data_IF_874916809281
#
_entry.id   IF_874916809281
#
_cell.length_a   1.000
_cell.length_b   1.000
_cell.length_c   1.000
_cell.angle_alpha   90.00
_cell.angle_beta   90.00
_cell.angle_gamma   90.00
#
_symmetry.space_group_name_H-M   'P 1'
#
loop_
_entity.id
_entity.type
_entity.pdbx_description
1 polymer ?
#
# COMPACT_ATOMS: atom_id res chain seq x y z
N UNK A 1 11.16 36.66 17.42
CA UNK A 1 10.15 35.95 18.20
C UNK A 1 9.95 35.74 19.40
N UNK A 2 9.72 36.63 20.58
CA UNK A 2 10.23 35.81 22.12
C UNK A 2 9.07 35.19 22.37
N UNK A 3 9.79 33.94 22.81
CA UNK A 3 9.27 32.98 23.63
C UNK A 3 8.76 33.39 24.82
N UNK A 4 7.24 33.50 25.11
CA UNK A 4 6.40 33.35 26.18
C UNK A 4 6.26 32.46 26.74
N UNK A 5 7.16 31.46 27.13
CA UNK A 5 6.81 30.32 28.06
C UNK A 5 5.98 31.08 28.60
N UNK A 6 4.97 30.02 29.20
CA UNK A 6 3.86 30.21 29.75
C UNK A 6 4.09 30.12 31.29
N UNK A 7 4.92 29.18 31.82
CA UNK A 7 5.62 28.82 32.76
C UNK A 7 7.03 28.88 32.70
N UNK A 8 7.55 29.87 32.00
CA UNK A 8 9.11 30.48 33.15
C UNK A 8 9.30 29.98 34.97
N UNK A 9 9.98 28.97 34.92
CA UNK A 9 10.64 29.51 36.07
C UNK A 9 11.43 30.28 36.24
N UNK A 10 10.51 31.35 36.48
CA UNK A 10 11.58 32.69 37.05
C UNK A 10 12.77 32.88 38.07
N UNK A 11 12.72 31.64 38.74
CA UNK A 11 13.12 30.96 39.85
C UNK A 11 13.30 29.54 40.47
N UNK A 12 14.20 28.96 39.30
CA UNK A 12 14.66 27.70 40.08
C UNK A 12 15.14 28.34 41.20
N UNK A 13 14.58 28.36 43.01
CA UNK A 13 15.43 28.07 44.16
C UNK A 13 16.75 26.89 43.90
N UNK A 14 18.05 27.77 43.41
CA UNK A 14 19.16 27.02 43.80
C UNK A 14 19.19 26.76 45.37
N UNK A 15 18.61 25.06 46.15
CA UNK A 15 18.83 24.72 47.53
C UNK A 15 20.10 25.16 47.37
N UNK A 16 20.40 25.54 48.27
CA UNK A 16 21.78 25.17 49.32
C UNK A 16 22.19 24.45 48.95
N UNK A 17 23.34 23.73 48.50
CA UNK A 17 23.97 22.39 48.80
C UNK A 17 25.35 22.39 49.53
N UNK A 18 24.91 21.67 50.62
CA UNK A 18 26.13 21.76 51.00
C UNK A 18 27.20 20.73 50.49
N UNK A 19 28.05 20.40 51.10
CA UNK A 19 29.18 18.81 50.56
C UNK A 19 28.98 17.70 50.86
N UNK A 20 27.43 17.77 50.43
CA UNK A 20 27.00 15.93 51.07
C UNK A 20 26.04 16.07 49.57
N UNK A 21 25.33 16.52 48.73
CA UNK A 21 24.80 16.94 47.85
C UNK A 21 25.34 15.52 46.75
N UNK A 22 24.84 14.65 46.40
CA UNK A 22 25.60 13.85 45.51
C UNK A 22 25.25 14.20 44.34
N UNK A 23 26.26 14.46 43.10
CA UNK A 23 26.03 14.77 42.20
C UNK A 23 25.69 13.94 40.62
N UNK A 24 24.93 13.02 41.51
CA UNK A 24 24.34 12.30 40.08
C UNK A 24 23.03 12.18 40.40
N UNK A 25 21.93 13.28 41.39
CA UNK A 25 20.73 13.43 41.62
C UNK A 25 19.95 14.14 40.23
N UNK A 26 19.67 13.65 38.72
CA UNK A 26 19.28 14.12 38.31
C UNK A 26 17.51 14.46 37.78
N UNK A 27 17.28 15.64 38.83
CA UNK A 27 15.91 16.33 38.68
C UNK A 27 15.60 16.11 37.29
N UNK A 28 14.47 15.41 37.14
CA UNK A 28 13.79 15.46 35.20
C UNK A 28 12.51 16.35 35.41
N UNK A 29 12.99 17.19 34.58
CA UNK A 29 12.39 18.32 34.41
C UNK A 29 11.74 18.35 32.99
N UNK A 30 10.15 17.94 33.16
CA UNK A 30 9.37 17.74 31.72
C UNK A 30 8.80 19.17 31.31
N UNK A 31 8.45 19.45 30.47
CA UNK A 31 7.79 20.83 29.97
C UNK A 31 7.52 20.48 28.36
N UNK A 32 6.05 20.71 28.54
CA UNK A 32 4.95 20.60 27.21
C UNK A 32 5.14 22.05 26.57
N UNK A 33 5.27 22.14 26.01
CA UNK A 33 5.16 23.34 24.57
C UNK A 33 4.05 22.78 23.57
N UNK A 34 3.00 24.41 23.85
CA UNK A 34 1.57 23.92 23.42
C UNK A 34 1.38 25.28 22.38
N UNK A 35 0.37 25.38 21.98
CA UNK A 35 0.34 26.00 20.84
C UNK A 35 1.09 27.36 20.34
N UNK A 36 2.10 26.40 19.83
CA UNK A 36 3.27 27.44 18.96
C UNK A 36 3.20 27.20 17.45
N UNK A 37 3.35 27.71 16.31
CA UNK A 37 3.27 27.56 15.45
C UNK A 37 4.91 27.97 14.85
N UNK A 38 5.56 26.37 14.37
CA UNK A 38 6.88 26.32 13.89
C UNK A 38 7.27 25.73 12.12
N UNK A 39 7.22 26.60 11.13
CA UNK A 39 7.25 26.36 9.55
C UNK A 39 7.83 24.99 9.69
N UNK A 40 7.42 23.83 8.66
CA UNK A 40 7.61 22.65 8.76
C UNK A 40 9.00 22.89 7.43
N UNK A 41 9.01 23.76 6.80
CA UNK A 41 9.86 23.94 5.63
C UNK A 41 10.11 25.13 5.59
N UNK A 42 11.43 25.16 4.38
CA UNK A 42 11.60 26.64 3.91
C UNK A 42 12.50 26.83 2.61
N UNK A 43 12.17 27.58 1.81
CA UNK A 43 12.63 27.58 0.91
C UNK A 43 14.09 28.21 0.55
N UNK A 44 14.98 27.13 0.23
CA UNK A 44 16.20 27.45 -0.29
C UNK A 44 16.82 27.57 -1.45
N UNK A 45 17.73 28.38 -1.93
CA UNK A 45 17.67 27.69 -3.65
C UNK A 45 16.92 27.32 -4.77
N UNK A 46 15.93 27.48 -4.67
CA UNK A 46 14.56 27.47 -5.51
C UNK A 46 13.88 25.65 -4.62
N UNK A 47 14.64 25.15 -3.67
CA UNK A 47 13.99 23.60 -3.52
C UNK A 47 13.76 23.89 -1.78
N UNK A 48 12.35 23.32 -1.71
CA UNK A 48 12.04 23.04 -0.40
C UNK A 48 12.94 22.38 0.74
N UNK A 49 13.00 22.75 1.70
CA UNK A 49 13.99 22.04 2.40
C UNK A 49 13.30 22.07 4.03
N UNK A 50 13.53 20.70 4.61
CA UNK A 50 12.63 21.05 6.40
C UNK A 50 13.67 21.40 6.57
N UNK A 51 13.09 22.04 8.20
CA UNK A 51 13.71 22.86 9.07
C UNK A 51 13.97 21.98 10.37
N UNK A 52 15.00 22.15 11.18
CA UNK A 52 15.63 21.37 12.12
C UNK A 52 15.52 22.65 13.28
N UNK A 53 14.66 22.17 14.21
CA UNK A 53 14.55 23.14 15.42
C UNK A 53 15.23 22.25 16.44
N UNK A 54 16.01 22.93 17.56
CA UNK A 54 16.89 22.49 18.80
C UNK A 54 16.39 23.25 19.99
N UNK A 55 16.37 22.43 20.56
CA UNK A 55 16.11 22.91 22.20
C UNK A 55 16.88 23.37 23.22
N UNK A 56 17.65 24.06 23.28
CA UNK A 56 18.39 24.86 24.16
C UNK A 56 18.00 25.80 25.26
N UNK A 57 18.64 24.71 26.77
CA UNK A 57 19.23 25.39 28.02
C UNK A 57 19.83 26.13 28.05
N UNK A 58 20.02 27.40 28.95
CA UNK A 58 20.88 27.80 28.89
C UNK A 58 20.84 28.26 30.81
N UNK A 59 21.85 28.09 31.73
CA UNK A 59 22.35 27.63 32.60
C UNK A 59 22.72 29.08 33.41
N UNK A 60 22.55 29.54 34.16
CA UNK A 60 22.94 30.65 34.84
C UNK A 60 23.15 30.94 36.22
N UNK A 61 24.66 31.12 36.59
CA UNK A 61 24.85 31.32 37.74
C UNK A 61 24.37 32.84 38.74
N UNK A 62 24.38 32.93 39.56
CA UNK A 62 23.98 33.85 40.52
C UNK A 62 25.26 34.94 40.12
N UNK A 63 26.16 34.88 40.20
CA UNK A 63 27.03 35.73 39.89
C UNK A 63 27.18 36.49 38.20
N UNK A 64 25.83 35.71 37.06
CA UNK A 64 25.78 36.17 35.66
C UNK A 64 26.82 35.08 35.04
N UNK A 65 27.56 34.22 35.79
CA UNK A 65 28.25 33.43 34.63
C UNK A 65 27.20 32.27 33.40
N UNK A 66 27.56 31.92 32.38
CA UNK A 66 26.00 31.68 31.70
C UNK A 66 26.69 30.10 31.06
N UNK A 67 26.01 29.22 31.12
CA UNK A 67 26.15 27.96 30.37
C UNK A 67 25.16 27.24 29.28
N UNK A 68 25.19 26.66 28.29
CA UNK A 68 24.00 26.28 27.51
C UNK A 68 24.52 25.16 26.87
N UNK A 69 23.17 24.61 26.82
CA UNK A 69 23.58 22.62 26.23
C UNK A 69 21.92 22.33 24.99
N UNK A 70 21.87 22.25 24.12
CA UNK A 70 21.06 21.93 23.22
C UNK A 70 20.52 20.34 22.94
N UNK A 71 19.68 19.92 22.33
CA UNK A 71 19.07 19.14 22.37
C UNK A 71 19.77 18.65 21.19
N UNK A 72 19.22 17.25 20.65
CA UNK A 72 20.12 16.62 19.43
C UNK A 72 19.57 17.24 18.17
N UNK A 73 18.48 17.68 18.27
CA UNK A 73 16.96 18.57 16.72
C UNK A 73 15.39 17.62 17.31
N UNK A 74 14.78 18.58 16.45
CA UNK A 74 13.44 17.46 15.98
C UNK A 74 12.95 18.73 14.52
N UNK A 75 12.68 17.74 13.58
CA UNK A 75 11.41 19.08 12.96
C UNK A 75 10.26 18.50 13.10
N UNK A 76 9.40 19.48 11.79
CA UNK A 76 7.91 19.30 11.87
C UNK A 76 7.40 18.57 11.13
N UNK A 77 6.58 17.83 10.71
CA UNK A 77 5.67 17.37 9.87
C UNK A 77 3.98 17.59 9.94
N UNK A 78 4.27 18.81 8.64
CA UNK A 78 2.99 18.90 8.43
C UNK A 78 1.99 18.44 7.40
N UNK A 79 2.80 17.45 6.61
CA UNK A 79 2.09 17.20 5.61
C UNK A 79 1.12 15.77 6.02
N UNK A 80 0.09 15.61 5.07
CA UNK A 80 -0.35 14.29 4.99
C UNK A 80 0.13 13.50 3.68
N UNK A 81 0.21 11.74 4.44
CA UNK A 81 0.73 11.06 3.85
C UNK A 81 0.39 11.13 2.17
N UNK A 82 1.06 10.33 1.06
CA UNK A 82 0.59 10.18 -0.18
C UNK A 82 -0.04 8.91 -0.67
N UNK A 83 -0.95 8.41 -1.42
CA UNK A 83 -0.78 7.06 -2.09
C UNK A 83 -0.05 7.37 -3.70
N UNK A 84 0.56 6.44 -3.87
CA UNK A 84 1.19 6.50 -5.05
C UNK A 84 0.55 6.17 -6.19
N UNK A 85 0.28 6.83 -7.10
CA UNK A 85 -0.81 7.54 -8.37
C UNK A 85 -0.25 6.17 -9.53
N UNK A 86 0.72 5.79 -9.23
CA UNK A 86 1.16 4.70 -10.53
C UNK A 86 1.00 3.21 -10.09
N UNK A 87 0.34 2.98 -8.72
CA UNK A 87 0.43 1.61 -8.14
C UNK A 87 -1.06 1.97 -7.69
N UNK A 88 -1.80 3.32 -7.61
CA UNK A 88 -3.20 3.68 -7.36
C UNK A 88 -4.20 3.34 -9.05
N UNK A 89 -3.24 3.75 -10.09
CA UNK A 89 -3.79 3.89 -11.36
C UNK A 89 -3.99 2.68 -11.79
N UNK A 90 -3.25 1.50 -11.37
CA UNK A 90 -3.53 -0.25 -12.48
C UNK A 90 -4.38 -1.18 -11.26
N UNK A 91 -4.46 -1.86 -11.60
CA UNK A 91 -5.24 -3.12 -11.00
C UNK A 91 -4.57 -3.29 -9.28
N UNK A 92 -5.73 -3.34 -8.23
CA UNK A 92 -4.72 -3.28 -7.18
C UNK A 92 -4.88 -4.88 -6.23
N UNK A 93 -5.79 -5.39 -7.29
CA UNK A 93 -6.33 -6.64 -6.63
C UNK A 93 -5.81 -8.22 -7.08
N UNK A 94 -5.46 -9.43 -6.28
CA UNK A 94 -4.94 -10.22 -6.36
C UNK A 94 -5.34 -11.76 -6.62
N UNK A 95 -5.67 -12.46 -7.32
CA UNK A 95 -6.24 -13.51 -7.18
C UNK A 95 -5.69 -14.71 -7.00
N UNK A 96 -5.56 -15.12 -5.80
CA UNK A 96 -4.68 -16.04 -4.81
C UNK A 96 -4.57 -17.70 -6.00
N UNK A 97 -5.67 -17.40 -6.88
CA UNK A 97 -5.70 -18.95 -8.06
C UNK A 97 -4.87 -18.60 -8.85
N UNK A 98 -4.70 -17.50 -9.43
CA UNK A 98 -3.92 -16.88 -10.90
C UNK A 98 -2.20 -16.56 -9.99
N UNK A 99 -1.94 -16.40 -8.70
CA UNK A 99 -0.63 -16.46 -8.49
C UNK A 99 -0.80 -15.11 -7.26
N UNK A 100 0.44 -15.25 -6.85
CA UNK A 100 0.90 -14.24 -5.40
C UNK A 100 0.61 -13.28 -6.08
N UNK A 101 1.35 -12.74 -6.64
CA UNK A 101 1.73 -10.82 -7.00
C UNK A 101 1.43 -10.79 -8.55
N UNK A 102 0.47 -11.15 -9.05
CA UNK A 102 -0.26 -10.99 -10.13
C UNK A 102 -1.50 -9.74 -10.40
N UNK A 103 -1.36 -8.86 -10.39
CA UNK A 103 -2.62 -8.14 -10.49
C UNK A 103 -3.64 -8.01 -11.39
N UNK A 104 -4.70 -8.35 -10.87
CA UNK A 104 -6.13 -8.50 -11.93
C UNK A 104 -6.87 -7.93 -11.90
N UNK A 105 -8.31 -7.57 -13.06
CA UNK A 105 -9.30 -7.06 -13.15
C UNK A 105 -10.34 -8.45 -12.36
N UNK A 106 -10.13 -9.33 -13.02
CA UNK A 106 -11.11 -10.27 -12.92
C UNK A 106 -10.39 -11.78 -12.13
N UNK A 107 -11.22 -11.91 -10.66
CA UNK A 107 -11.12 -13.03 -10.02
C UNK A 107 -12.18 -14.02 -9.91
N UNK A 108 -11.33 -15.87 -9.62
CA UNK A 108 -11.98 -16.85 -9.59
C UNK A 108 -12.75 -17.31 -8.31
N UNK A 109 -11.70 -16.36 -7.47
CA UNK A 109 -11.74 -16.79 -6.08
C UNK A 109 -12.78 -15.93 -5.54
N UNK A 110 -14.40 -16.75 -5.03
CA UNK A 110 -15.72 -16.64 -4.29
C UNK A 110 -15.37 -16.32 -2.93
N UNK A 111 -13.99 -16.83 -2.39
CA UNK A 111 -13.98 -16.74 -0.97
C UNK A 111 -13.12 -15.33 -0.45
N UNK A 112 -12.17 -15.02 -1.40
CA UNK A 112 -10.95 -14.38 -0.71
C UNK A 112 -11.25 -12.85 -1.55
N UNK A 113 -10.61 -11.72 -1.15
CA UNK A 113 -10.22 -10.47 -1.35
C UNK A 113 -8.94 -10.57 -0.79
N UNK A 114 -7.74 -10.12 -1.58
CA UNK A 114 -6.59 -9.83 -1.36
C UNK A 114 -6.39 -8.64 -2.39
N UNK A 115 -5.64 -7.41 -1.86
CA UNK A 115 -5.43 -6.43 -2.32
C UNK A 115 -3.97 -5.58 -1.61
N UNK A 116 -2.94 -4.84 -2.99
CA UNK A 116 -1.96 -4.24 -2.23
C UNK A 116 -2.26 -3.07 -2.97
N UNK A 117 -1.75 -1.58 -1.86
CA UNK A 117 -1.71 -0.90 -2.65
C UNK A 117 -0.07 -0.04 -1.83
N UNK A 118 0.14 1.04 -2.45
CA UNK A 118 1.27 1.91 -1.70
C UNK A 118 1.22 3.20 -0.87
N UNK A 119 1.27 3.36 0.11
CA UNK A 119 1.39 4.80 0.92
C UNK A 119 2.59 5.20 1.18
N UNK A 120 2.96 6.34 1.57
CA UNK A 120 4.17 6.42 2.01
C UNK A 120 4.33 8.12 2.01
N UNK A 121 5.11 8.41 3.23
CA UNK A 121 4.98 9.64 3.69
C UNK A 121 6.64 10.02 3.78
N UNK A 122 7.30 10.88 3.43
CA UNK A 122 9.04 10.95 3.00
C UNK A 122 9.26 12.00 4.37
N UNK A 123 8.21 12.30 5.55
CA UNK A 123 8.66 13.04 6.93
C UNK A 123 8.65 12.35 8.31
N UNK A 124 7.36 11.16 8.30
CA UNK A 124 7.45 11.23 9.31
C UNK A 124 7.24 9.59 9.44
N UNK A 125 7.15 8.87 8.46
CA UNK A 125 6.94 7.25 8.08
C UNK A 125 5.38 6.84 8.05
N UNK A 126 4.74 5.78 7.70
CA UNK A 126 3.99 5.32 7.18
C UNK A 126 3.70 4.57 9.06
N UNK A 127 2.62 4.93 9.91
CA UNK A 127 2.38 3.86 11.42
C UNK A 127 1.42 3.09 11.38
N UNK A 128 0.11 3.41 10.39
CA UNK A 128 -0.68 2.41 10.27
C UNK A 128 -1.30 2.84 8.65
N UNK A 129 -2.12 1.58 8.77
CA UNK A 129 -2.80 1.52 7.18
C UNK A 129 -4.15 0.70 7.85
N UNK A 130 -5.22 1.15 6.90
CA UNK A 130 -6.79 0.55 7.45
C UNK A 130 -7.41 0.02 5.95
N UNK A 131 -7.79 -0.97 5.88
CA UNK A 131 -8.43 -1.09 4.50
C UNK A 131 -9.93 -1.67 4.72
N UNK A 132 -10.82 -1.26 3.83
CA UNK A 132 -12.18 -2.24 4.19
C UNK A 132 -12.72 -2.54 2.50
N UNK A 133 -13.85 -3.43 2.47
CA UNK A 133 -14.33 -4.21 1.41
C UNK A 133 -15.96 -3.76 1.68
N UNK A 134 -15.94 -3.47 0.56
CA UNK A 134 -17.29 -3.13 0.15
C UNK A 134 -18.09 -3.94 -1.22
N UNK A 135 -19.55 -3.24 -1.21
CA UNK A 135 -20.21 -3.71 -2.60
C UNK A 135 -19.88 -2.27 -3.61
N UNK A 136 -19.88 -1.17 -2.80
CA UNK A 136 -20.23 0.17 -3.70
C UNK A 136 -18.48 0.84 -3.12
N UNK A 137 -18.45 1.57 -3.79
CA UNK A 137 -16.52 2.61 -3.99
C UNK A 137 -16.95 3.58 -2.32
N UNK A 138 -15.95 3.15 -1.99
CA UNK A 138 -15.76 3.78 -0.74
C UNK A 138 -16.43 2.71 0.60
N UNK A 139 -18.01 1.57 -0.21
CA UNK A 139 -18.10 0.53 0.68
C UNK A 139 -17.57 -0.33 2.08
N UNK A 140 -18.15 -0.32 2.91
CA UNK A 140 -17.92 -1.14 4.24
C UNK A 140 -18.55 -2.36 4.22
N UNK A 141 -19.63 -2.87 3.14
CA UNK A 141 -21.22 -3.70 3.53
C UNK A 141 -20.10 -5.24 4.07
N UNK A 142 -19.13 -5.32 3.74
CA UNK A 142 -18.67 -6.64 3.97
C UNK A 142 -16.99 -6.58 4.98
N UNK A 143 -16.66 -5.84 5.22
CA UNK A 143 -15.56 -5.84 5.89
C UNK A 143 -15.66 -4.28 6.25
N UNK A 144 -16.25 -3.55 7.27
CA UNK A 144 -15.37 -2.32 8.21
C UNK A 144 -13.98 -2.17 8.29
N UNK A 145 -13.24 -0.68 8.36
CA UNK A 145 -12.45 -0.61 8.30
C UNK A 145 -10.80 -1.23 9.25
N UNK A 146 -10.40 -2.40 8.76
CA UNK A 146 -9.26 -3.02 9.95
C UNK A 146 -8.07 -2.65 9.84
N UNK A 147 -7.25 -2.65 10.63
CA UNK A 147 -5.91 -2.39 10.96
C UNK A 147 -4.75 -3.20 10.16
N UNK A 148 -3.76 -2.78 9.14
CA UNK A 148 -3.03 -4.08 8.84
C UNK A 148 -1.45 -3.32 9.40
N UNK A 149 -0.96 -2.59 10.17
CA UNK A 149 -0.40 -1.78 10.58
C UNK A 149 0.27 -0.90 9.39
N UNK A 150 1.56 -1.40 9.36
CA UNK A 150 2.88 -0.42 8.52
C UNK A 150 1.92 -1.39 6.97
N UNK A 151 1.75 -2.47 6.98
CA UNK A 151 1.43 -3.67 5.89
C UNK A 151 1.15 -2.70 4.64
N UNK A 152 1.64 -2.60 3.18
CA UNK A 152 1.10 -2.46 2.40
C UNK A 152 -0.29 -3.42 1.30
N UNK A 153 -0.36 -4.62 2.20
CA UNK A 153 -0.83 -5.68 1.40
C UNK A 153 -1.59 -6.16 2.46
N UNK A 154 -2.82 -6.76 2.42
CA UNK A 154 -3.85 -7.13 2.72
C UNK A 154 -4.98 -8.73 1.98
N UNK A 155 -5.69 -9.46 3.12
CA UNK A 155 -6.37 -10.78 2.49
C UNK A 155 -7.09 -10.75 3.55
N UNK A 156 -8.56 -10.76 3.22
CA UNK A 156 -9.98 -11.79 3.68
C UNK A 156 -10.00 -12.97 3.47
N UNK A 157 -10.33 -14.02 3.86
CA UNK A 157 -10.90 -14.91 3.31
C UNK A 157 -11.88 -15.35 3.56
N UNK A 158 -13.00 -14.70 4.58
CA UNK A 158 -14.01 -14.87 5.44
C UNK A 158 -15.12 -15.07 4.31
N UNK A 159 -14.94 -14.53 2.96
CA UNK A 159 -16.49 -14.83 1.73
C UNK A 159 -16.82 -15.72 1.08
N UNK A 160 -16.73 -17.09 1.84
CA UNK A 160 -16.99 -18.06 0.91
C UNK A 160 -18.85 -18.14 1.12
N UNK A 161 -18.94 -17.86 -0.31
CA UNK A 161 -20.51 -18.06 -0.65
C UNK A 161 -20.97 -16.70 -0.48
N UNK A 162 -20.57 -15.54 -0.01
CA UNK A 162 -20.65 -13.94 -0.14
C UNK A 162 -20.28 -13.86 -1.84
N UNK A 163 -19.25 -13.68 -2.23
CA UNK A 163 -19.00 -13.31 -3.47
C UNK A 163 -19.90 -14.23 -5.04
N UNK A 164 -20.52 -12.98 -5.33
CA UNK A 164 -21.15 -13.30 -6.38
C UNK A 164 -20.66 -13.46 -7.55
N UNK A 165 -20.99 -14.28 -8.84
CA UNK A 165 -20.50 -14.29 -10.17
C UNK A 165 -21.14 -12.85 -10.32
N UNK A 166 -20.14 -12.11 -11.66
CA UNK A 166 -20.61 -10.69 -12.09
C UNK A 166 -21.00 -9.61 -11.19
N UNK A 167 -20.16 -9.85 -10.29
CA UNK A 167 -20.06 -8.20 -9.06
C UNK A 167 -18.93 -8.27 -9.08
N UNK A 168 -18.70 -6.52 -8.70
CA UNK A 168 -17.61 -6.04 -8.38
C UNK A 168 -17.77 -5.97 -7.04
N UNK A 169 -16.34 -5.64 -6.19
CA UNK A 169 -16.39 -5.61 -4.95
C UNK A 169 -15.01 -4.56 -4.92
N UNK A 170 -15.33 -3.27 -4.01
CA UNK A 170 -14.32 -2.62 -3.76
C UNK A 170 -13.47 -2.31 -2.80
N UNK A 171 -12.08 -2.20 -2.60
CA UNK A 171 -11.44 -1.73 -1.69
C UNK A 171 -11.43 -0.86 -1.10
N UNK A 172 -11.39 0.27 0.19
CA UNK A 172 -11.39 1.57 0.79
C UNK A 172 -9.97 1.38 1.43
N UNK A 173 -8.97 2.95 1.69
CA UNK A 173 -7.92 2.48 2.33
C UNK A 173 -7.89 3.84 3.21
N UNK A 174 -7.17 3.78 4.41
CA UNK A 174 -6.95 5.03 5.55
C UNK A 174 -5.36 4.90 5.48
N UNK A 175 -4.58 5.42 5.29
CA UNK A 175 -3.24 5.93 5.67
C UNK A 175 -2.85 6.76 6.66
N UNK A 176 -2.03 6.79 7.80
CA UNK A 176 -1.65 7.17 8.65
C UNK A 176 -0.26 7.77 8.79
N UNK A 177 0.75 8.60 9.31
CA UNK A 177 1.93 9.02 8.82
C UNK A 177 2.26 9.13 10.41
N UNK A 178 3.61 9.33 10.90
CA UNK A 178 3.59 9.08 12.27
C UNK A 178 3.50 10.72 12.67
N UNK A 179 2.84 11.66 12.47
CA UNK A 179 2.39 12.88 12.65
C UNK A 179 1.04 13.26 13.22
N UNK A 180 0.32 11.82 12.51
CA UNK A 180 -0.95 11.75 13.23
C UNK A 180 -1.85 12.34 12.03
N UNK A 181 -1.32 12.75 10.46
CA UNK A 181 -2.27 13.12 9.51
C UNK A 181 -2.39 11.91 8.79
N UNK A 182 -3.34 12.14 8.58
CA UNK A 182 -4.72 11.33 7.20
C UNK A 182 -5.03 10.88 6.14
N UNK A 183 -4.89 10.30 5.47
CA UNK A 183 -5.10 10.73 4.04
C UNK A 183 -6.39 9.25 3.53
N UNK A 184 -7.41 9.23 2.45
CA UNK A 184 -8.13 8.24 2.41
C UNK A 184 -7.88 8.00 0.53
N UNK A 185 -8.47 6.40 0.36
CA UNK A 185 -8.25 6.47 -1.26
C UNK A 185 -9.58 5.13 -0.89
N UNK A 186 -10.53 5.38 -1.87
CA UNK A 186 -11.96 4.58 -2.38
C UNK A 186 -11.33 4.64 -4.03
N UNK A 187 -10.83 2.82 -4.21
CA UNK A 187 -10.92 2.50 -5.23
C UNK A 187 -12.03 2.93 -6.14
N UNK A 188 -12.13 2.72 -7.24
CA UNK A 188 -13.21 3.15 -8.43
C UNK A 188 -13.43 1.84 -9.40
N UNK A 189 -12.52 0.95 -9.46
CA UNK A 189 -12.58 -0.10 -10.63
C UNK A 189 -13.12 -1.60 -10.06
N UNK A 190 -12.95 -1.42 -8.60
CA UNK A 190 -12.88 -2.85 -8.43
C UNK A 190 -12.39 -4.22 -9.26
N UNK A 191 -12.38 -5.26 -8.48
CA UNK A 191 -12.14 -6.97 -9.21
C UNK A 191 -13.91 -7.09 -9.21
N UNK A 192 -13.95 -7.82 -10.36
CA UNK A 192 -15.28 -8.62 -11.02
C UNK A 192 -14.96 -10.03 -10.55
N UNK A 193 -15.69 -10.32 -9.98
CA UNK A 193 -16.04 -11.85 -9.88
C UNK A 193 -16.54 -13.05 -10.89
N UNK A 194 -15.52 -13.74 -11.23
CA UNK A 194 -16.60 -14.49 -12.78
C UNK A 194 -15.76 -15.92 -12.45
N UNK A 195 -17.37 -16.24 -12.41
CA UNK A 195 -16.99 -18.29 -11.96
C UNK A 195 -17.43 -19.74 -12.61
N UNK A 196 -17.39 -18.81 -14.04
CA UNK A 196 -17.64 -19.74 -14.92
C UNK A 196 -16.80 -19.68 -16.07
N UNK A 197 -16.74 -21.05 -16.80
CA UNK A 197 -16.12 -21.05 -17.93
C UNK A 197 -15.64 -20.27 -18.70
N UNK A 198 -14.54 -19.78 -19.60
CA UNK A 198 -14.75 -18.77 -20.60
C UNK A 198 -15.22 -19.53 -21.85
N UNK A 199 -15.68 -18.73 -22.70
CA UNK A 199 -16.73 -18.77 -24.05
C UNK A 199 -15.37 -20.15 -24.64
N UNK A 200 -16.39 -20.82 -24.89
CA UNK A 200 -15.85 -21.93 -25.75
C UNK A 200 -15.55 -21.50 -27.58
N UNK A 201 -14.77 -20.76 -28.26
CA UNK A 201 -14.83 -20.03 -29.34
C UNK A 201 -13.70 -20.07 -29.90
N UNK A 202 -12.37 -20.38 -29.89
CA UNK A 202 -11.10 -20.60 -30.29
C UNK A 202 -11.13 -21.56 -31.24
N UNK A 203 -11.21 -21.62 -32.30
CA UNK A 203 -10.76 -22.33 -33.57
C UNK A 203 -9.76 -22.59 -33.86
N UNK A 204 -9.18 -23.50 -34.21
CA UNK A 204 -7.65 -23.74 -34.35
C UNK A 204 -7.40 -24.27 -35.85
N UNK A 205 -6.43 -23.79 -36.08
CA UNK A 205 -6.04 -24.48 -37.60
C UNK A 205 -4.71 -25.20 -38.02
N UNK A 206 -4.20 -25.93 -37.94
CA UNK A 206 -3.31 -26.91 -38.65
C UNK A 206 -2.30 -26.47 -40.01
N UNK A 207 -1.53 -25.40 -40.48
CA UNK A 207 -1.00 -25.29 -41.38
C UNK A 207 0.20 -26.04 -41.66
N UNK A 208 0.42 -26.58 -43.10
CA UNK A 208 1.44 -27.83 -43.72
C UNK A 208 0.83 -28.87 -43.27
N UNK A 209 -0.91 -29.17 -42.73
CA UNK A 209 -1.76 -30.66 -42.68
C UNK A 209 -2.38 -30.59 -43.54
N UNK A 210 -2.77 -31.95 -44.30
CA UNK A 210 -3.86 -31.70 -45.04
C UNK A 210 -5.03 -32.74 -44.32
N UNK A 211 -6.23 -32.94 -44.86
CA UNK A 211 -7.32 -33.80 -44.42
C UNK A 211 -6.74 -35.23 -44.82
N UNK A 212 -6.69 -36.40 -43.98
CA UNK A 212 -7.08 -37.77 -44.68
C UNK A 212 -8.38 -38.14 -45.03
N UNK A 213 -8.59 -39.08 -45.85
CA UNK A 213 -9.38 -39.72 -46.97
C UNK A 213 -10.23 -40.52 -45.89
N UNK A 214 -9.40 -41.53 -44.92
CA UNK A 214 -9.53 -42.78 -44.40
C UNK A 214 -10.02 -42.21 -43.31
N UNK A 215 -10.77 -43.38 -42.50
CA UNK A 215 -11.33 -43.55 -41.55
C UNK A 215 -10.15 -43.21 -40.06
N UNK A 216 -10.04 -42.29 -39.50
CA UNK A 216 -9.13 -42.07 -38.36
C UNK A 216 -9.59 -41.79 -37.07
N UNK A 217 -9.05 -41.97 -36.15
CA UNK A 217 -9.31 -41.93 -34.85
C UNK A 217 -8.59 -40.85 -34.25
N UNK A 218 -8.72 -39.69 -33.85
CA UNK A 218 -9.62 -38.80 -34.28
C UNK A 218 -10.39 -38.48 -35.07
N UNK A 219 -11.70 -38.22 -35.11
CA UNK A 219 -12.38 -38.02 -36.70
C UNK A 219 -11.66 -36.45 -37.01
N UNK A 220 -11.99 -36.60 -38.29
CA UNK A 220 -10.94 -34.92 -38.48
C UNK A 220 -9.55 -34.97 -37.75
N UNK A 221 -8.89 -35.75 -37.96
CA UNK A 221 -8.00 -35.73 -38.04
C UNK A 221 -6.98 -35.72 -39.03
N UNK A 222 -5.78 -34.29 -39.45
CA UNK A 222 -4.99 -33.92 -39.89
C UNK A 222 -3.48 -34.48 -40.26
N UNK A 223 -2.93 -35.08 -41.29
CA UNK A 223 -1.48 -35.34 -41.47
C UNK A 223 -0.90 -34.43 -41.88
N UNK A 224 0.72 -34.33 -41.53
CA UNK A 224 1.03 -33.17 -41.44
C UNK A 224 2.25 -33.59 -43.56
N UNK A 225 2.51 -32.55 -43.99
CA UNK A 225 2.38 -32.32 -45.01
C UNK A 225 4.13 -32.52 -44.95
N UNK A 226 5.30 -32.10 -44.08
CA UNK A 226 6.45 -32.51 -43.10
C UNK A 226 6.63 -33.02 -42.27
N UNK A 227 7.30 -34.05 -42.35
CA UNK A 227 7.64 -34.82 -40.32
C UNK A 227 8.13 -34.20 -39.93
N UNK A 228 8.94 -32.68 -39.76
CA UNK A 228 9.89 -31.95 -39.26
C UNK A 228 9.01 -30.57 -39.15
N UNK A 229 8.18 -30.34 -39.51
CA UNK A 229 7.20 -28.68 -39.46
C UNK A 229 6.14 -29.01 -39.54
N UNK A 230 5.71 -28.51 -38.17
CA UNK A 230 3.91 -28.55 -37.94
C UNK A 230 3.94 -27.11 -37.65
N UNK A 231 2.50 -26.19 -38.91
CA UNK A 231 2.07 -24.83 -38.02
C UNK A 231 0.74 -25.21 -37.58
N UNK A 232 0.45 -24.08 -36.58
CA UNK A 232 -0.30 -24.29 -35.57
C UNK A 232 -1.20 -22.66 -35.61
N UNK A 233 -2.40 -22.33 -35.86
CA UNK A 233 -2.97 -20.99 -35.47
C UNK A 233 -4.09 -21.08 -34.63
N UNK A 234 -4.55 -20.41 -34.17
CA UNK A 234 -5.78 -20.09 -32.98
C UNK A 234 -5.72 -18.75 -33.20
N UNK A 235 -7.62 -18.48 -33.25
CA UNK A 235 -8.46 -17.47 -33.00
C UNK A 235 -8.34 -17.05 -31.48
N UNK A 236 -8.22 -15.45 -31.23
CA UNK A 236 -8.33 -15.09 -29.74
C UNK A 236 -9.83 -15.18 -29.96
N UNK A 237 -10.25 -15.24 -28.31
CA UNK A 237 -11.40 -15.88 -27.82
C UNK A 237 -12.17 -14.42 -27.98
N UNK A 238 -13.81 -14.32 -27.77
CA UNK A 238 -14.44 -12.83 -27.71
C UNK A 238 -14.37 -13.12 -26.25
N UNK A 239 -14.46 -13.77 -25.70
CA UNK A 239 -14.01 -13.42 -23.81
C UNK A 239 -12.84 -12.92 -23.21
N UNK A 240 -13.69 -11.44 -22.95
CA UNK A 240 -12.71 -10.11 -22.99
C UNK A 240 -11.56 -10.33 -21.27
N UNK A 241 -12.45 -11.26 -20.73
CA UNK A 241 -11.61 -11.83 -19.75
C UNK A 241 -10.52 -12.88 -19.60
N UNK A 242 -10.35 -13.14 -20.85
CA UNK A 242 -9.40 -13.89 -21.17
C UNK A 242 -7.92 -13.33 -21.38
N UNK A 243 -7.13 -13.62 -20.57
CA UNK A 243 -6.10 -12.91 -20.36
C UNK A 243 -4.47 -13.87 -21.00
N UNK A 244 -4.29 -14.54 -20.98
CA UNK A 244 -3.37 -16.19 -21.19
C UNK A 244 -3.87 -16.95 -22.16
N UNK A 245 -3.39 -17.37 -22.84
CA UNK A 245 -3.13 -18.56 -24.01
C UNK A 245 -2.27 -19.48 -23.49
N UNK A 246 -2.28 -20.86 -23.80
CA UNK A 246 -1.84 -21.82 -23.05
C UNK A 246 -1.72 -22.73 -24.32
N UNK A 247 -0.74 -23.46 -24.91
CA UNK A 247 -0.74 -24.74 -25.61
C UNK A 247 0.02 -25.49 -25.35
N UNK A 248 -0.41 -26.87 -25.56
CA UNK A 248 -0.04 -28.23 -25.46
C UNK A 248 -0.42 -29.41 -26.28
N UNK A 249 0.80 -29.88 -26.29
CA UNK A 249 0.60 -31.54 -27.43
C UNK A 249 0.50 -32.13 -26.46
N UNK A 250 -0.32 -33.41 -26.46
CA UNK A 250 -1.07 -34.56 -26.13
C UNK A 250 -1.17 -35.85 -27.14
N UNK A 251 -0.39 -36.76 -26.81
CA UNK A 251 -0.77 -38.17 -27.35
C UNK A 251 -1.74 -38.54 -27.06
N UNK A 252 -2.59 -39.53 -27.57
CA UNK A 252 -4.32 -39.94 -27.33
C UNK A 252 -3.72 -41.67 -27.80
N UNK A 253 -3.88 -41.79 -26.39
CA UNK A 253 -3.69 -43.69 -26.25
C UNK A 253 -4.46 -44.38 -25.96
#
# INVERSE_FOLDING_TARGET
MIFHVSHAITHVQGNNCNSTCDAEEHVLYQFMLDNFTLPATRMEDNETKTIDYYFTVKAVLGSGVTTVVSSDGFYIDDTPPIFDPEVMGGDIYIDVDQGEFTPVRYQGSNSTIKAFWRCYDEESDIVENLWAIGTTVGGQELQEFESVETNQTAINMTFEGILQHNTSYFVSLICENGAGHVVRYNDTKGVIVLLEDPIDDVNTTIPGATQLSADVTPIDSMQSTDPTKLGVTFSLSHDEAVNRYGMYIQEII
#
